data_IF_667758779309
#
_entry.id   IF_667758779309
#
_cell.length_a   1.000
_cell.length_b   1.000
_cell.length_c   1.000
_cell.angle_alpha   90.00
_cell.angle_beta   90.00
_cell.angle_gamma   90.00
#
_symmetry.space_group_name_H-M   'P 1'
#
loop_
_entity.id
_entity.type
_entity.pdbx_description
1 polymer ?
#
# COMPACT_ATOMS: atom_id res chain seq x y z
N UNK A 1 -20.40 -1.51 -12.59
CA UNK A 1 -20.66 -1.51 -11.46
C UNK A 1 -18.85 -2.02 -10.63
N UNK A 2 -18.64 -1.29 -9.60
CA UNK A 2 -18.01 -1.33 -8.72
C UNK A 2 -17.42 -3.23 -9.11
N UNK A 3 -16.21 -3.68 -9.27
CA UNK A 3 -15.46 -5.00 -8.92
C UNK A 3 -15.02 -4.98 -7.77
N UNK A 4 -15.67 -6.25 -7.04
CA UNK A 4 -15.75 -5.97 -5.29
C UNK A 4 -15.15 -7.63 -4.77
N UNK A 5 -14.77 -8.02 -4.00
CA UNK A 5 -14.19 -8.83 -3.27
C UNK A 5 -15.53 -10.71 -3.29
N UNK A 6 -16.62 -9.77 -3.20
CA UNK A 6 -17.94 -10.56 -3.14
C UNK A 6 -18.32 -11.13 -4.57
N UNK A 7 -17.90 -10.38 -5.76
CA UNK A 7 -17.80 -11.10 -6.93
C UNK A 7 -17.35 -12.19 -7.55
N UNK A 8 -16.44 -11.81 -6.80
CA UNK A 8 -15.14 -13.33 -7.18
C UNK A 8 -15.38 -14.10 -6.22
N UNK A 9 -16.06 -14.28 -4.93
CA UNK A 9 -16.60 -15.38 -4.42
C UNK A 9 -17.26 -15.67 -5.27
N UNK A 10 -18.51 -14.87 -5.70
CA UNK A 10 -19.98 -15.54 -6.20
C UNK A 10 -19.46 -16.28 -7.49
N UNK A 11 -18.36 -15.92 -8.34
CA UNK A 11 -18.24 -16.13 -9.60
C UNK A 11 -17.72 -17.64 -9.28
N UNK A 12 -16.72 -17.91 -8.35
CA UNK A 12 -15.70 -18.83 -7.75
C UNK A 12 -16.85 -20.15 -7.62
N UNK A 13 -17.61 -19.59 -6.65
CA UNK A 13 -18.29 -20.46 -5.93
C UNK A 13 -19.37 -21.12 -6.91
N UNK A 14 -20.09 -20.32 -7.80
CA UNK A 14 -21.42 -20.64 -8.74
C UNK A 14 -20.30 -21.25 -9.54
N UNK A 15 -19.26 -21.52 -10.13
CA UNK A 15 -18.61 -22.35 -10.77
C UNK A 15 -17.90 -23.51 -10.87
N UNK A 16 -17.84 -23.58 -9.08
CA UNK A 16 -17.68 -24.50 -8.49
C UNK A 16 -18.65 -26.23 -8.16
N UNK A 17 -20.19 -25.01 -8.08
CA UNK A 17 -21.37 -25.96 -7.61
C UNK A 17 -21.81 -26.41 -9.20
N UNK A 18 -21.42 -25.59 -10.29
CA UNK A 18 -21.80 -25.94 -11.71
C UNK A 18 -20.66 -27.31 -11.72
N UNK A 19 -19.65 -27.73 -11.53
CA UNK A 19 -18.68 -29.08 -11.48
C UNK A 19 -18.05 -28.25 -12.89
N UNK A 20 -17.55 -26.69 -13.27
CA UNK A 20 -16.83 -26.49 -14.22
C UNK A 20 -15.47 -26.18 -14.04
N UNK A 21 -14.80 -27.18 -13.58
CA UNK A 21 -13.19 -27.15 -13.10
C UNK A 21 -12.06 -26.20 -14.48
N UNK A 22 -12.86 -26.67 -15.82
CA UNK A 22 -11.61 -25.89 -16.63
C UNK A 22 -11.94 -24.42 -16.80
N UNK A 23 -13.67 -24.19 -16.52
CA UNK A 23 -14.35 -22.59 -16.36
C UNK A 23 -13.29 -21.65 -15.10
N UNK A 24 -13.27 -22.38 -13.52
CA UNK A 24 -12.84 -22.04 -12.94
C UNK A 24 -11.27 -21.85 -12.80
N UNK A 25 -10.70 -22.57 -13.58
CA UNK A 25 -8.81 -21.97 -14.30
C UNK A 25 -9.36 -21.04 -14.98
N UNK A 26 -10.15 -20.68 -16.22
CA UNK A 26 -9.67 -19.89 -16.98
C UNK A 26 -10.22 -18.13 -15.81
N UNK A 27 -11.49 -18.48 -15.18
CA UNK A 27 -11.39 -17.34 -14.66
C UNK A 27 -10.36 -17.08 -13.96
N UNK A 28 -9.70 -18.01 -12.92
CA UNK A 28 -8.60 -17.64 -12.21
C UNK A 28 -7.60 -16.79 -13.00
N UNK A 29 -7.35 -17.64 -14.13
CA UNK A 29 -6.07 -16.86 -14.65
C UNK A 29 -6.40 -15.42 -15.63
N UNK A 30 -7.91 -15.23 -15.65
CA UNK A 30 -8.07 -13.55 -15.89
C UNK A 30 -8.24 -12.81 -14.88
N UNK A 31 -8.66 -13.19 -13.71
CA UNK A 31 -8.39 -12.24 -12.45
C UNK A 31 -7.25 -12.12 -12.32
N UNK A 32 -6.32 -12.82 -11.96
CA UNK A 32 -4.83 -13.06 -12.02
C UNK A 32 -4.05 -12.03 -13.15
N UNK A 33 -4.41 -12.30 -14.07
CA UNK A 33 -3.84 -11.37 -15.41
C UNK A 33 -4.03 -9.84 -15.38
N UNK A 34 -5.40 -9.50 -14.82
CA UNK A 34 -5.78 -7.98 -14.84
C UNK A 34 -5.25 -7.39 -13.58
N UNK A 35 -4.59 -7.25 -13.40
CA UNK A 35 -4.33 -6.01 -11.84
C UNK A 35 -5.09 -4.95 -11.63
N UNK A 36 -4.92 -4.19 -12.59
CA UNK A 36 -5.69 -3.16 -12.61
C UNK A 36 -7.35 -3.11 -12.46
N UNK A 37 -7.78 -4.37 -12.54
CA UNK A 37 -9.50 -4.46 -12.24
C UNK A 37 -9.63 -4.92 -11.31
N UNK A 38 -8.63 -6.05 -10.90
CA UNK A 38 -9.00 -6.92 -9.65
C UNK A 38 -7.13 -6.34 -8.72
N UNK A 39 -7.21 -5.47 -8.37
CA UNK A 39 -6.14 -5.22 -7.35
C UNK A 39 -6.05 -6.29 -6.25
N UNK A 40 -4.91 -7.17 -6.14
CA UNK A 40 -4.60 -8.47 -5.50
C UNK A 40 -5.03 -7.96 -3.78
N UNK A 41 -4.75 -6.65 -3.83
CA UNK A 41 -4.97 -5.96 -1.98
C UNK A 41 -6.24 -6.00 -1.62
N UNK A 42 -7.07 -5.19 -2.72
CA UNK A 42 -8.34 -4.72 -1.98
C UNK A 42 -9.26 -5.67 -2.92
N UNK A 43 -8.99 -6.65 -3.92
CA UNK A 43 -10.10 -7.43 -4.18
C UNK A 43 -9.19 -8.94 -3.93
N UNK A 44 -8.56 -9.23 -4.60
CA UNK A 44 -8.23 -11.14 -4.62
C UNK A 44 -8.15 -11.60 -3.22
N UNK A 45 -7.36 -10.89 -2.50
CA UNK A 45 -6.84 -11.07 -0.83
C UNK A 45 -8.20 -11.47 -0.28
N UNK A 46 -9.04 -10.56 0.09
CA UNK A 46 -10.16 -10.44 1.05
C UNK A 46 -11.20 -11.34 -0.12
N UNK A 47 -11.30 -11.66 -1.01
CA UNK A 47 -11.63 -12.66 -1.71
C UNK A 47 -11.68 -14.42 -1.99
N UNK A 48 -10.22 -14.40 -1.84
CA UNK A 48 -9.47 -15.76 -1.19
C UNK A 48 -9.66 -15.79 0.57
N UNK A 49 -10.08 -14.99 1.09
CA UNK A 49 -10.24 -15.10 2.81
C UNK A 49 -11.55 -15.15 2.63
N UNK A 50 -12.88 -15.59 1.97
CA UNK A 50 -13.56 -15.10 1.75
C UNK A 50 -14.20 -16.47 1.61
N UNK A 51 -13.57 -16.82 0.51
CA UNK A 51 -13.95 -18.40 -0.16
C UNK A 51 -13.37 -19.59 1.26
N UNK A 52 -12.25 -18.93 1.70
CA UNK A 52 -11.68 -19.90 2.56
C UNK A 52 -12.45 -20.52 4.01
N UNK A 53 -12.88 -18.94 4.39
CA UNK A 53 -13.91 -19.21 5.30
C UNK A 53 -15.35 -19.61 5.36
N UNK A 54 -15.39 -19.70 4.13
CA UNK A 54 -16.94 -20.51 3.26
C UNK A 54 -16.76 -22.29 3.28
N UNK A 55 -16.33 -22.70 3.69
CA UNK A 55 -15.72 -23.66 3.65
C UNK A 55 -15.82 -24.71 2.68
N UNK A 56 -15.86 -26.30 2.50
CA UNK A 56 -16.05 -27.19 1.51
C UNK A 56 -17.44 -26.91 0.85
N UNK A 57 -17.53 -27.08 -0.59
CA UNK A 57 -16.56 -27.79 -1.85
C UNK A 57 -15.63 -26.64 -1.85
N UNK A 58 -16.05 -24.81 -1.98
CA UNK A 58 -15.46 -24.24 -2.84
C UNK A 58 -14.29 -23.79 -2.49
N UNK A 59 -13.62 -23.93 -0.69
CA UNK A 59 -12.44 -23.70 -0.10
C UNK A 59 -11.35 -24.64 -0.73
N UNK A 60 -11.40 -25.76 -1.35
CA UNK A 60 -11.16 -26.75 -1.77
C UNK A 60 -10.89 -27.40 -3.33
N UNK A 61 -11.16 -26.32 -3.58
CA UNK A 61 -11.62 -26.52 -4.92
C UNK A 61 -10.42 -26.00 -5.60
N UNK A 62 -10.00 -26.79 -6.94
CA UNK A 62 -8.16 -26.56 -7.05
C UNK A 62 -8.26 -24.83 -7.87
N UNK A 63 -9.48 -24.28 -8.52
CA UNK A 63 -8.92 -22.72 -8.90
C UNK A 63 -9.13 -22.33 -7.64
N UNK A 64 -9.86 -22.17 -6.63
CA UNK A 64 -9.46 -21.50 -5.33
C UNK A 64 -8.79 -21.82 -4.39
N UNK A 65 -7.78 -22.72 -4.98
CA UNK A 65 -6.97 -23.12 -4.12
C UNK A 65 -5.25 -22.43 -4.78
N UNK A 66 -5.65 -22.29 -6.03
CA UNK A 66 -4.90 -21.73 -6.95
C UNK A 66 -4.76 -20.32 -6.96
N UNK A 67 -5.89 -19.43 -6.72
CA UNK A 67 -6.53 -18.25 -6.48
C UNK A 67 -5.44 -17.88 -4.87
N UNK A 68 -5.83 -18.27 -3.88
CA UNK A 68 -5.27 -18.94 -2.15
C UNK A 68 -3.74 -18.92 -2.50
N UNK A 69 -2.85 -19.94 -3.47
CA UNK A 69 -1.54 -19.73 -3.02
C UNK A 69 -1.14 -18.49 -3.71
N UNK A 70 -1.43 -17.74 -5.19
CA UNK A 70 -1.00 -16.82 -5.63
C UNK A 70 -1.25 -15.42 -4.41
N UNK A 71 -2.45 -15.32 -3.91
CA UNK A 71 -2.56 -14.42 -2.32
C UNK A 71 -1.74 -14.89 -1.58
N UNK A 72 -0.61 -16.17 -0.78
CA UNK A 72 -0.22 -16.29 0.10
C UNK A 72 1.08 -15.88 -0.33
N UNK A 73 1.78 -16.07 -2.10
CA UNK A 73 2.99 -16.01 -2.15
C UNK A 73 3.09 -14.35 -2.54
N UNK A 74 2.25 -13.83 -2.89
CA UNK A 74 2.00 -11.71 -2.64
C UNK A 74 2.08 -11.23 -1.27
N UNK A 75 1.18 -12.33 -0.54
CA UNK A 75 1.20 -11.83 1.48
C UNK A 75 3.07 -11.93 1.28
N UNK A 76 3.48 -13.12 1.05
CA UNK A 76 4.92 -13.34 1.95
C UNK A 76 6.07 -12.58 1.06
N UNK A 77 6.14 -12.16 -0.03
CA UNK A 77 6.89 -11.45 -0.40
C UNK A 77 6.95 -9.80 0.18
N UNK A 78 5.69 -9.30 0.55
CA UNK A 78 5.13 -8.20 0.99
C UNK A 78 5.96 -8.11 2.70
N UNK A 79 5.59 -9.20 3.27
CA UNK A 79 5.94 -9.59 4.66
C UNK A 79 7.33 -9.90 4.48
N UNK A 80 8.34 -10.54 3.67
CA UNK A 80 9.71 -9.87 3.42
C UNK A 80 10.72 -8.80 3.74
N UNK A 81 10.02 -8.16 3.20
CA UNK A 81 10.25 -7.14 2.47
C UNK A 81 10.66 -6.50 4.00
N UNK A 82 12.06 -5.74 4.17
CA UNK A 82 13.07 -5.01 5.49
C UNK A 82 11.77 -3.95 5.91
N UNK A 83 11.57 -4.16 7.13
CA UNK A 83 10.45 -2.73 7.78
C UNK A 83 11.72 -1.99 9.45
N UNK A 84 12.75 -1.16 8.57
CA UNK A 84 13.41 -1.01 9.77
C UNK A 84 12.70 0.39 10.04
N UNK A 85 12.41 0.76 11.38
CA UNK A 85 12.37 1.90 12.17
C UNK A 85 13.99 2.62 11.96
N UNK A 86 13.20 4.51 10.74
CA UNK A 86 14.53 5.16 10.36
C UNK A 86 15.33 5.79 12.33
N UNK A 87 16.38 5.72 12.12
CA UNK A 87 17.37 5.30 13.69
C UNK A 87 17.49 6.51 13.78
N UNK A 88 17.35 7.79 12.91
CA UNK A 88 17.45 9.55 13.26
C UNK A 88 16.27 9.88 12.14
N UNK A 89 16.79 11.26 12.30
CA UNK A 89 15.60 12.03 11.21
C UNK A 89 16.27 12.02 10.39
N UNK A 90 16.95 12.09 9.24
CA UNK A 90 17.15 11.71 7.77
C UNK A 90 16.09 10.62 6.84
N UNK A 91 15.59 11.06 6.30
CA UNK A 91 14.44 10.96 5.22
C UNK A 91 15.25 10.42 3.70
N UNK A 92 14.36 9.92 3.36
CA UNK A 92 15.11 9.79 1.58
C UNK A 92 15.05 11.20 1.18
N UNK A 93 16.16 11.74 0.69
CA UNK A 93 16.21 12.95 -0.03
C UNK A 93 15.66 13.65 -1.63
N UNK A 94 15.36 12.73 -2.30
CA UNK A 94 15.54 12.54 -4.06
C UNK A 94 14.04 12.73 -4.00
N UNK A 95 14.47 14.53 -4.77
CA UNK A 95 13.38 15.34 -4.92
C UNK A 95 13.35 15.51 -6.20
N UNK A 96 12.81 15.68 -6.91
CA UNK A 96 12.76 15.92 -8.49
C UNK A 96 13.04 16.70 -9.08
N UNK A 97 12.71 17.56 -8.95
CA UNK A 97 12.76 19.15 -9.09
C UNK A 97 13.98 19.56 -8.40
N UNK A 98 15.32 19.78 -9.08
CA UNK A 98 16.35 20.54 -9.30
C UNK A 98 16.88 22.52 -8.72
N UNK A 99 15.37 22.95 -8.38
CA UNK A 99 15.91 24.26 -7.90
C UNK A 99 16.29 24.31 -7.05
N UNK A 100 16.75 25.46 -6.30
CA UNK A 100 17.23 26.25 -5.39
C UNK A 100 16.41 25.58 -4.18
N UNK A 101 15.42 26.07 -3.90
CA UNK A 101 14.60 25.47 -2.93
C UNK A 101 14.19 24.13 -2.31
N UNK A 102 14.39 23.07 -3.43
CA UNK A 102 14.32 21.70 -3.73
C UNK A 102 15.14 20.91 -3.32
N UNK A 103 16.73 21.77 -3.55
CA UNK A 103 17.71 21.23 -2.94
C UNK A 103 18.44 21.63 -1.48
N UNK A 104 17.43 22.82 -0.75
CA UNK A 104 17.20 23.18 0.50
C UNK A 104 16.53 22.04 1.14
N UNK A 105 15.53 21.81 0.41
CA UNK A 105 14.12 21.02 1.03
C UNK A 105 15.26 19.23 1.11
N UNK A 106 15.89 19.04 -0.17
CA UNK A 106 16.65 17.71 -0.16
C UNK A 106 17.98 17.14 1.25
N UNK A 107 18.18 18.62 1.29
CA UNK A 107 19.41 18.89 2.33
C UNK A 107 18.71 18.54 3.45
N UNK A 108 17.93 19.28 4.16
CA UNK A 108 17.09 19.29 5.12
C UNK A 108 16.48 17.85 5.36
N UNK A 109 16.43 16.79 4.00
CA UNK A 109 15.65 15.57 4.26
C UNK A 109 16.82 14.77 4.70
N UNK A 110 18.08 14.84 4.17
CA UNK A 110 19.59 13.91 4.01
C UNK A 110 19.89 14.10 5.79
N UNK A 111 19.37 15.88 5.91
CA UNK A 111 20.15 15.85 7.67
C UNK A 111 19.78 14.79 9.13
N UNK A 112 20.50 13.97 9.81
CA UNK A 112 19.70 13.05 10.66
C UNK A 112 19.38 13.73 12.08
N UNK A 113 19.95 15.05 12.18
CA UNK A 113 19.75 15.95 13.66
C UNK A 113 18.94 16.75 13.55
N UNK A 114 18.35 17.26 12.00
CA UNK A 114 17.22 18.16 11.96
C UNK A 114 16.32 17.75 11.59
N UNK A 115 15.08 17.36 12.55
CA UNK A 115 13.30 17.34 12.55
C UNK A 115 12.69 19.07 12.17
N UNK A 116 12.82 19.68 12.51
CA UNK A 116 12.21 21.09 11.59
C UNK A 116 13.18 21.64 10.50
N UNK A 117 12.41 22.28 9.71
CA UNK A 117 12.91 23.09 8.62
C UNK A 117 11.92 24.62 8.62
N UNK A 118 12.19 25.96 9.07
CA UNK A 118 11.33 26.70 8.76
C UNK A 118 12.15 27.71 7.20
N UNK A 119 10.71 27.46 5.96
CA UNK A 119 11.31 27.92 4.86
C UNK A 119 10.48 29.20 4.64
N UNK A 120 11.05 30.82 4.95
CA UNK A 120 10.55 32.14 4.63
C UNK A 120 10.90 32.44 3.05
N UNK A 121 9.93 32.42 2.34
CA UNK A 121 9.74 32.50 1.38
C UNK A 121 8.42 32.99 0.59
N UNK A 122 8.05 34.07 -0.73
CA UNK A 122 7.11 34.03 -1.02
C UNK A 122 6.58 33.36 -1.16
N UNK A 123 4.94 32.82 -1.33
CA UNK A 123 3.77 32.51 -1.66
C UNK A 123 4.08 31.21 -2.16
N UNK A 124 4.65 31.89 -4.22
CA UNK A 124 4.96 30.79 -4.83
C UNK A 124 5.83 29.65 -5.03
N UNK A 125 6.96 30.48 -3.77
CA UNK A 125 8.17 29.26 -3.46
C UNK A 125 7.48 28.08 -2.58
N UNK A 126 6.78 28.58 -1.41
CA UNK A 126 6.45 27.96 -0.45
C UNK A 126 5.36 26.90 -1.26
N UNK A 127 4.50 27.45 -2.31
CA UNK A 127 3.52 26.25 -2.53
C UNK A 127 4.63 25.46 -3.79
N UNK A 128 5.22 25.73 -4.45
CA UNK A 128 6.19 25.13 -5.25
C UNK A 128 6.67 23.96 -4.44
N UNK A 129 7.19 24.59 -3.33
CA UNK A 129 7.69 23.21 -1.96
C UNK A 129 6.88 22.03 -1.32
N UNK A 130 5.64 22.79 -1.17
CA UNK A 130 4.45 21.68 -0.74
C UNK A 130 4.34 21.06 -1.93
N UNK A 131 3.62 21.10 -3.32
CA UNK A 131 4.18 20.35 -4.52
C UNK A 131 5.20 19.23 -4.37
N UNK A 132 6.35 19.50 -4.44
CA UNK A 132 7.25 18.75 -4.79
C UNK A 132 7.33 17.58 -3.25
N UNK A 133 6.82 18.16 -2.04
CA UNK A 133 6.82 17.29 -0.82
C UNK A 133 5.82 16.22 -1.06
N UNK A 134 4.75 16.39 -1.54
CA UNK A 134 2.95 16.07 -2.39
C UNK A 134 3.63 14.86 -3.36
N UNK A 135 4.43 15.43 -4.23
CA UNK A 135 4.45 14.62 -5.75
C UNK A 135 5.42 13.33 -5.44
N UNK A 136 6.64 13.82 -4.81
CA UNK A 136 7.58 13.07 -4.48
C UNK A 136 7.52 12.42 -3.10
N UNK A 137 6.35 12.35 -2.67
CA UNK A 137 6.12 11.47 -1.13
C UNK A 137 7.23 11.38 0.17
N UNK A 138 7.93 13.06 -0.13
CA UNK A 138 8.54 12.97 1.10
C UNK A 138 7.59 12.74 2.72
N UNK A 139 8.43 11.92 3.75
CA UNK A 139 8.64 11.88 5.16
C UNK A 139 8.12 13.27 5.79
N UNK A 140 7.35 14.42 5.13
CA UNK A 140 7.53 15.61 6.12
C UNK A 140 6.27 16.14 5.66
N UNK A 141 5.35 16.48 7.30
CA UNK A 141 4.38 17.17 7.16
C UNK A 141 4.71 18.93 7.39
N UNK A 142 3.71 19.41 6.71
CA UNK A 142 4.04 21.29 6.00
C UNK A 142 2.98 22.01 6.89
N UNK A 143 3.35 22.81 7.10
CA UNK A 143 2.11 24.03 8.05
C UNK A 143 2.80 25.06 7.64
N UNK A 144 1.90 26.43 7.39
CA UNK A 144 2.15 27.48 6.89
C UNK A 144 1.95 28.82 8.23
N UNK A 145 2.88 29.31 8.84
CA UNK A 145 3.23 29.88 9.74
C UNK A 145 2.44 31.58 9.37
N UNK A 146 1.52 31.93 9.32
CA UNK A 146 1.29 33.37 8.98
C UNK A 146 1.84 34.40 9.84
N UNK A 147 2.92 34.01 10.65
CA UNK A 147 3.64 35.66 11.11
C UNK A 147 4.25 36.25 10.53
N UNK A 148 3.89 37.44 10.28
CA UNK A 148 4.89 38.06 9.82
C UNK A 148 5.22 38.65 8.29
N UNK A 149 6.05 38.90 7.66
CA UNK A 149 6.04 39.44 6.03
C UNK A 149 7.19 38.83 5.57
N UNK A 150 8.10 37.50 4.99
CA UNK A 150 7.01 37.01 4.12
C UNK A 150 6.30 35.73 4.98
N UNK A 151 5.49 35.25 5.26
CA UNK A 151 4.92 33.94 5.82
C UNK A 151 6.02 32.83 5.47
N UNK A 152 6.03 31.95 6.54
CA UNK A 152 7.28 30.82 6.37
C UNK A 152 6.07 29.75 6.30
N UNK A 153 7.02 28.54 5.77
CA UNK A 153 6.15 26.86 5.54
C UNK A 153 7.33 26.66 6.58
N UNK A 154 6.50 25.78 7.74
CA UNK A 154 7.30 24.64 8.35
C UNK A 154 7.07 23.33 8.20
N UNK A 155 8.38 22.50 7.78
CA UNK A 155 8.57 21.68 7.52
C UNK A 155 8.81 20.78 9.08
N UNK A 156 8.40 19.73 9.03
CA UNK A 156 8.69 19.04 10.01
C UNK A 156 8.73 17.50 9.77
N UNK A 157 9.54 16.46 9.99
CA UNK A 157 9.81 15.35 9.91
C UNK A 157 8.76 14.29 10.20
N UNK A 158 8.22 13.49 9.09
CA UNK A 158 7.63 12.49 10.18
C UNK A 158 8.34 10.89 10.12
N UNK A 159 7.24 10.05 10.18
CA UNK A 159 7.54 8.61 9.94
C UNK A 159 6.09 8.05 9.13
N UNK A 160 5.48 8.82 8.49
CA UNK A 160 4.29 8.16 7.61
C UNK A 160 4.30 7.04 6.94
N UNK A 161 5.49 7.25 5.98
CA UNK A 161 5.59 6.06 5.62
C UNK A 161 6.31 5.05 6.20
N UNK A 162 6.70 4.69 7.63
CA UNK A 162 7.01 3.74 7.74
C UNK A 162 5.73 3.18 8.27
N UNK A 163 5.32 4.26 9.44
CA UNK A 163 3.82 3.86 9.76
C UNK A 163 2.85 3.16 8.46
N UNK A 164 2.81 3.69 7.72
CA UNK A 164 2.03 2.83 6.73
C UNK A 164 2.34 1.39 6.28
N UNK A 165 3.92 1.22 6.13
CA UNK A 165 4.13 0.25 6.16
C UNK A 165 4.26 -0.98 7.33
N UNK A 166 4.34 -0.49 8.17
CA UNK A 166 3.57 -1.27 9.74
C UNK A 166 2.27 -1.52 9.67
N UNK A 167 1.60 -0.27 9.42
CA UNK A 167 0.00 -0.85 9.36
C UNK A 167 -0.14 -2.12 8.56
N UNK A 168 0.10 -1.55 6.99
CA UNK A 168 0.39 -2.79 6.04
C UNK A 168 0.67 -4.17 7.01
N UNK A 169 2.01 -4.21 7.09
CA UNK A 169 2.49 -5.84 7.62
C UNK A 169 1.55 -6.09 8.56
N UNK A 170 1.23 -5.64 9.33
CA UNK A 170 0.34 -6.08 10.16
C UNK A 170 -1.19 -6.71 9.44
N UNK A 171 -1.68 -5.77 8.45
CA UNK A 171 -2.80 -6.48 7.67
C UNK A 171 -2.21 -7.36 6.97
N UNK A 172 -1.10 -7.92 6.12
CA UNK A 172 -0.79 -8.94 5.96
C UNK A 172 -0.60 -10.09 6.41
N UNK A 173 -0.23 -9.72 7.40
CA UNK A 173 0.26 -11.14 8.54
C UNK A 173 -1.10 -11.71 8.96
N UNK A 174 -2.21 -10.78 9.03
CA UNK A 174 -3.80 -10.91 9.70
C UNK A 174 -4.02 -11.92 8.24
N UNK A 175 -4.10 -11.31 7.47
CA UNK A 175 -4.69 -11.76 6.05
C UNK A 175 -4.22 -13.51 5.69
N UNK A 176 -2.57 -13.49 5.91
CA UNK A 176 -2.04 -14.49 5.98
C UNK A 176 -2.50 -15.50 6.85
N UNK A 177 -2.73 -15.29 7.92
CA UNK A 177 -3.03 -16.10 9.27
C UNK A 177 -4.76 -16.69 8.49
N UNK A 178 -5.17 -16.10 8.20
CA UNK A 178 -6.69 -16.56 7.77
C UNK A 178 -6.89 -17.31 6.76
N UNK A 179 -5.37 -17.34 5.63
CA UNK A 179 -5.56 -17.53 4.47
C UNK A 179 -5.19 -19.28 4.76
N UNK A 180 -3.95 -19.37 5.85
CA UNK A 180 -3.49 -20.65 6.10
C UNK A 180 -4.34 -21.61 7.30
N UNK A 181 -5.40 -20.73 8.18
CA UNK A 181 -5.88 -21.64 8.63
C UNK A 181 -6.87 -22.72 8.42
N UNK A 182 -6.74 -24.00 8.40
CA UNK A 182 -7.14 -25.41 8.25
C UNK A 182 -8.88 -25.21 8.62
N UNK A 183 -9.72 -25.46 6.92
CA UNK A 183 -11.08 -25.32 7.10
C UNK A 183 -11.42 -26.43 8.17
N UNK A 184 -12.17 -26.03 9.02
CA UNK A 184 -12.72 -26.44 9.97
C UNK A 184 -13.22 -28.12 9.45
N UNK A 185 -13.15 -28.68 10.65
CA UNK A 185 -13.48 -30.27 10.02
C UNK A 185 -15.14 -30.21 9.92
#
# INVERSE_FOLDING_TARGET
MPVTPALVVVLLSALCHLGVGPLGEQAVDHLLNWPERFAVDAILVPAACLLTEQGWPASDWPPTRRLRAHCLDHLARRIAEPLVAPADFARPSRVDCSCAHCRELSLFLADPERSVWVFKAAQQHRSHVKYSIRRDQCDVSHETERRGSPHALVCTKSQASFERRVAQRQKDLEDQARLLQPLGQ
#
